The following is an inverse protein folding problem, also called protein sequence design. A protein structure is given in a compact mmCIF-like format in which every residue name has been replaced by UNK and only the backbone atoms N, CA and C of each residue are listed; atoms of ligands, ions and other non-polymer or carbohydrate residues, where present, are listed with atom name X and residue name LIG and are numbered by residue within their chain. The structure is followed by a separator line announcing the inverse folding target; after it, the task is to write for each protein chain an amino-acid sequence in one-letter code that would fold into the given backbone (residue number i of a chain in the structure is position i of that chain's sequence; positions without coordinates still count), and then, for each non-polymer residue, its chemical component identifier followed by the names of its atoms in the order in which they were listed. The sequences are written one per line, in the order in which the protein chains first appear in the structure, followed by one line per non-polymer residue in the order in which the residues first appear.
data_IF_725696675767
#
_entry.id   IF_725696675767
#
_cell.length_a   1.000
_cell.length_b   1.000
_cell.length_c   1.000
_cell.angle_alpha   90.00
_cell.angle_beta   90.00
_cell.angle_gamma   90.00
#
_symmetry.space_group_name_H-M   'P 1'
#
loop_
_entity.id
_entity.type
_entity.pdbx_description
1 polymer ?
#
# COMPACT_ATOMS: atom_id res chain seq x y z
N UNK A 1 -21.02 -2.24 18.50
CA UNK A 1 -19.48 -2.62 18.04
C UNK A 1 -19.02 -1.98 17.19
N UNK A 2 -19.57 -1.97 16.45
CA UNK A 2 -18.97 -0.77 15.19
C UNK A 2 -18.70 0.33 15.19
N UNK A 3 -19.58 1.34 15.76
CA UNK A 3 -19.60 2.85 16.15
C UNK A 3 -18.35 3.01 17.14
N UNK A 4 -17.51 2.02 17.70
CA UNK A 4 -16.46 2.89 19.01
C UNK A 4 -15.38 2.66 18.25
N UNK A 5 -14.91 1.62 17.14
CA UNK A 5 -13.69 2.08 16.77
C UNK A 5 -13.46 3.35 15.58
N UNK A 6 -15.06 3.38 14.93
CA UNK A 6 -15.25 4.98 13.83
C UNK A 6 -14.53 6.05 14.81
N UNK A 7 -15.80 5.97 15.99
CA UNK A 7 -15.35 7.15 17.49
C UNK A 7 -13.93 7.19 17.72
N UNK A 8 -12.99 6.23 17.85
CA UNK A 8 -11.36 6.49 18.40
C UNK A 8 -10.61 7.07 16.84
N UNK A 9 -10.96 6.74 15.81
CA UNK A 9 -10.48 7.14 14.75
C UNK A 9 -10.52 8.51 14.27
N UNK A 10 -12.14 8.84 14.56
CA UNK A 10 -12.23 10.03 14.34
C UNK A 10 -11.54 11.25 15.76
N UNK A 11 -11.66 10.65 16.92
CA UNK A 11 -11.29 11.18 17.69
C UNK A 11 -9.82 11.58 17.97
N UNK A 12 -9.23 10.88 17.69
CA UNK A 12 -7.64 10.82 17.12
C UNK A 12 -7.34 11.93 16.47
N UNK A 13 -8.36 11.97 15.36
CA UNK A 13 -7.99 13.30 14.35
C UNK A 13 -8.52 14.21 14.93
N UNK A 14 -9.13 14.20 16.13
CA UNK A 14 -9.44 15.77 16.75
C UNK A 14 -8.96 16.29 17.45
N UNK A 15 -8.33 15.09 18.36
CA UNK A 15 -7.10 15.49 19.55
C UNK A 15 -5.75 15.01 19.35
N UNK A 16 -5.13 16.31 18.85
CA UNK A 16 -3.95 15.63 18.71
C UNK A 16 -2.98 15.01 19.76
N UNK A 17 -3.72 14.24 21.10
CA UNK A 17 -3.03 13.60 21.95
C UNK A 17 -3.03 12.50 22.11
N UNK A 18 -3.94 11.25 21.29
CA UNK A 18 -3.65 10.32 21.45
C UNK A 18 -2.85 9.40 20.24
N UNK A 19 -2.04 9.54 21.78
CA UNK A 19 -0.82 8.74 20.36
C UNK A 19 -0.58 7.12 20.27
N UNK A 20 0.77 6.56 19.62
CA UNK A 20 0.83 5.85 19.03
C UNK A 20 0.28 4.27 20.05
N UNK A 21 0.90 4.78 21.49
CA UNK A 21 0.68 3.68 22.63
C UNK A 21 -0.50 3.89 22.84
N UNK A 22 -1.62 4.64 22.63
CA UNK A 22 -2.85 4.66 23.31
C UNK A 22 -3.87 4.02 22.39
N UNK A 23 -3.68 4.14 21.19
CA UNK A 23 -4.37 3.56 20.32
C UNK A 23 -3.58 1.76 20.31
N UNK A 24 -2.70 1.48 20.99
CA UNK A 24 -2.26 -0.32 21.02
C UNK A 24 -2.90 -0.30 22.35
N UNK A 25 -2.89 -0.01 23.61
CA UNK A 25 -3.71 -0.33 24.36
C UNK A 25 -5.08 -0.38 24.23
N UNK A 26 -5.49 0.18 23.73
CA UNK A 26 -7.22 0.30 23.31
C UNK A 26 -7.82 -0.68 23.30
N UNK A 27 -9.16 -0.82 24.11
CA UNK A 27 -9.42 -2.65 24.33
C UNK A 27 -10.20 -3.03 22.89
N UNK A 28 -9.96 -1.97 21.87
CA UNK A 28 -10.24 -2.40 20.47
C UNK A 28 -9.65 -3.45 19.79
N UNK A 29 -8.03 -3.35 20.49
CA UNK A 29 -7.43 -3.97 19.80
C UNK A 29 -6.93 -5.53 21.13
N UNK A 30 -7.56 -5.57 22.04
CA UNK A 30 -6.89 -5.92 22.86
C UNK A 30 -6.79 -8.01 22.65
N UNK A 31 -7.18 -8.54 21.29
CA UNK A 31 -7.30 -9.66 20.76
C UNK A 31 -6.73 -9.65 19.20
N UNK A 32 -5.42 -8.41 19.52
CA UNK A 32 -4.07 -8.47 18.02
C UNK A 32 -3.13 -8.53 19.17
N UNK A 33 -2.42 -10.06 18.72
CA UNK A 33 -1.11 -10.03 18.72
C UNK A 33 -0.42 -9.72 17.40
N UNK A 34 0.28 -8.32 17.98
CA UNK A 34 1.36 -7.23 16.80
C UNK A 34 2.63 -8.06 16.11
N UNK A 35 3.15 -8.89 16.84
CA UNK A 35 4.27 -9.54 16.38
C UNK A 35 3.55 -10.70 15.21
N UNK A 36 2.52 -11.35 15.90
CA UNK A 36 1.93 -11.79 14.66
C UNK A 36 1.49 -11.80 13.77
N UNK A 37 0.93 -10.64 13.84
CA UNK A 37 0.12 -9.87 12.44
C UNK A 37 1.41 -8.83 11.95
N UNK A 38 2.84 -8.39 12.42
CA UNK A 38 3.65 -8.02 11.62
C UNK A 38 3.92 -9.26 10.76
N UNK A 39 4.06 -10.09 11.58
CA UNK A 39 4.88 -12.11 10.41
C UNK A 39 3.81 -12.39 9.56
N UNK A 40 2.74 -11.89 9.62
CA UNK A 40 1.80 -11.91 8.55
C UNK A 40 0.85 -13.77 9.09
N UNK A 41 1.47 -13.90 10.09
CA UNK A 41 0.75 -15.08 10.81
C UNK A 41 -0.75 -15.53 11.14
N UNK A 42 -1.54 -14.05 11.31
CA UNK A 42 -2.71 -13.99 11.46
C UNK A 42 -3.67 -13.83 9.90
N UNK A 43 -4.58 -14.69 10.36
CA UNK A 43 -4.96 -15.51 8.66
C UNK A 43 -6.07 -13.99 8.82
N UNK A 44 -6.13 -13.71 7.40
CA UNK A 44 -6.84 -12.22 7.05
C UNK A 44 -8.17 -12.70 7.11
N UNK A 45 -9.58 -12.10 7.66
CA UNK A 45 -10.98 -12.15 7.19
C UNK A 45 -11.51 -12.32 6.22
N UNK A 46 -10.75 -11.71 5.39
CA UNK A 46 -11.18 -11.85 3.75
C UNK A 46 -10.09 -11.91 2.85
N UNK A 47 -10.66 -13.04 1.82
CA UNK A 47 -9.70 -13.73 1.36
C UNK A 47 -9.92 -13.17 -0.06
N UNK A 48 -9.29 -12.32 -1.12
CA UNK A 48 -9.40 -12.09 -2.15
C UNK A 48 -9.70 -13.13 -3.46
N UNK A 49 -10.91 -12.92 -4.51
CA UNK A 49 -10.70 -13.98 -5.20
C UNK A 49 -9.64 -13.78 -5.94
N UNK A 50 -8.99 -14.60 -6.93
CA UNK A 50 -8.00 -14.47 -7.72
C UNK A 50 -7.90 -15.49 -8.43
N UNK A 51 -8.54 -15.01 -10.09
CA UNK A 51 -8.85 -16.20 -10.83
C UNK A 51 -7.51 -16.54 -11.48
N UNK A 52 -7.26 -15.82 -12.50
CA UNK A 52 -6.10 -15.72 -12.88
C UNK A 52 -4.37 -15.00 -12.10
N UNK A 53 -3.18 -15.81 -12.74
CA UNK A 53 -1.76 -15.95 -12.79
C UNK A 53 -1.69 -14.41 -11.98
N UNK A 54 -2.45 -12.81 -13.07
CA UNK A 54 -2.16 -12.07 -12.95
C UNK A 54 -2.96 -11.00 -12.27
N UNK A 55 -4.06 -11.94 -11.61
CA UNK A 55 -5.28 -11.24 -10.57
C UNK A 55 -5.87 -10.07 -11.00
N UNK A 56 -5.99 -9.57 -12.59
CA UNK A 56 -6.91 -8.17 -12.94
C UNK A 56 -8.05 -8.95 -12.48
N UNK A 57 -9.04 -9.69 -11.99
CA UNK A 57 -10.32 -9.33 -11.68
C UNK A 57 -10.35 -8.24 -10.41
N UNK A 58 -9.66 -8.04 -9.71
CA UNK A 58 -9.52 -6.88 -8.95
C UNK A 58 -9.09 -5.50 -9.20
N UNK A 59 -9.13 -5.23 -10.70
CA UNK A 59 -8.65 -3.71 -11.01
C UNK A 59 -9.86 -3.18 -11.86
N UNK A 60 -10.11 -2.11 -11.42
CA UNK A 60 -11.59 -1.55 -12.49
C UNK A 60 -10.85 -1.94 -14.12
N UNK A 61 -12.35 -2.57 -14.52
CA UNK A 61 -12.00 -2.54 -16.42
C UNK A 61 -11.54 -1.50 -17.32
N UNK A 62 -11.57 0.09 -16.47
CA UNK A 62 -11.41 0.74 -17.46
C UNK A 62 -10.01 0.90 -17.39
N UNK A 63 -9.37 0.37 -16.37
CA UNK A 63 -7.58 0.23 -16.74
C UNK A 63 -7.28 -0.85 -17.55
N UNK A 64 -8.04 -2.35 -17.47
CA UNK A 64 -7.29 -3.40 -17.95
C UNK A 64 -8.47 -3.60 -19.60
N UNK A 65 -8.87 -2.80 -19.40
CA UNK A 65 -9.33 -2.39 -21.17
C UNK A 65 -8.11 -1.59 -21.85
N UNK A 66 -7.63 -0.81 -21.02
CA UNK A 66 -6.99 0.38 -21.51
C UNK A 66 -5.51 -0.23 -22.32
N UNK A 67 -5.45 0.06 -23.54
CA UNK A 67 -3.92 -0.18 -24.36
C UNK A 67 -3.11 -0.22 -23.50
N UNK A 68 -1.58 -1.23 -23.37
CA UNK A 68 -0.83 -1.24 -22.99
C UNK A 68 0.46 -0.25 -23.58
N UNK A 69 0.62 1.20 -23.86
CA UNK A 69 1.10 1.39 -24.15
C UNK A 69 1.33 2.88 -23.73
N UNK A 70 2.88 3.22 -23.63
CA UNK A 70 3.37 4.68 -22.60
C UNK A 70 2.47 6.08 -23.87
N UNK A 71 1.97 6.93 -23.13
CA UNK A 71 1.86 8.22 -23.85
C UNK A 71 2.99 9.16 -24.62
N UNK A 72 2.49 9.67 -25.98
CA UNK A 72 3.80 9.68 -26.59
C UNK A 72 4.36 11.03 -25.93
N UNK A 73 5.75 11.57 -26.10
CA UNK A 73 6.57 12.71 -25.28
C UNK A 73 5.56 14.14 -26.05
N UNK A 74 5.65 15.07 -25.21
CA UNK A 74 5.46 16.37 -25.89
C UNK A 74 7.13 16.95 -25.91
N UNK A 75 7.23 17.04 -27.43
CA UNK A 75 9.18 17.59 -26.90
C UNK A 75 8.95 19.15 -26.31
N UNK A 76 7.95 19.85 -26.76
CA UNK A 76 8.39 21.04 -25.61
C UNK A 76 7.99 21.07 -24.71
N UNK A 77 7.13 20.30 -23.78
CA UNK A 77 7.38 20.24 -22.41
C UNK A 77 8.96 19.64 -21.76
N UNK A 78 9.01 18.36 -22.51
CA UNK A 78 10.48 17.80 -22.39
C UNK A 78 11.88 18.84 -22.13
N UNK A 79 11.85 19.22 -23.10
CA UNK A 79 12.68 20.50 -23.44
C UNK A 79 12.57 21.63 -22.20
N UNK A 80 12.02 22.12 -21.48
CA UNK A 80 11.97 23.07 -20.83
C UNK A 80 12.18 22.64 -19.25
N UNK A 81 12.21 21.22 -19.11
CA UNK A 81 12.88 20.38 -17.55
C UNK A 81 14.25 20.41 -17.81
N UNK A 82 14.81 20.85 -16.75
CA UNK A 82 16.54 20.88 -16.65
C UNK A 82 17.10 19.84 -15.94
N UNK A 83 16.29 18.50 -15.56
CA UNK A 83 16.58 17.47 -15.49
C UNK A 83 17.33 17.21 -13.72
N UNK A 84 17.57 18.13 -13.47
CA UNK A 84 18.46 17.94 -12.49
C UNK A 84 17.53 17.71 -10.85
N UNK A 85 16.19 17.70 -11.00
CA UNK A 85 15.15 17.28 -10.15
C UNK A 85 15.30 16.27 -10.00
N UNK A 86 15.88 15.37 -10.92
CA UNK A 86 15.96 13.83 -11.17
C UNK A 86 17.40 13.02 -10.48
N UNK A 87 17.84 13.88 -10.49
CA UNK A 87 19.55 13.34 -10.14
C UNK A 87 19.80 12.32 -9.39
N UNK A 88 19.10 11.68 -8.87
CA UNK A 88 18.75 10.89 -7.59
C UNK A 88 17.73 9.71 -7.51
N UNK A 89 17.10 9.72 -8.57
CA UNK A 89 15.97 8.85 -8.63
C UNK A 89 16.15 7.49 -9.20
N UNK A 90 17.01 7.42 -9.37
CA UNK A 90 17.23 6.00 -9.57
C UNK A 90 17.59 5.27 -8.80
N UNK A 91 16.88 3.87 -8.18
CA UNK A 91 17.01 3.07 -7.02
C UNK A 91 16.81 1.77 -7.25
N UNK A 92 17.54 0.99 -7.24
CA UNK A 92 17.22 -0.10 -7.18
C UNK A 92 17.76 -1.31 -5.56
N UNK A 93 15.71 -2.15 -5.71
CA UNK A 93 16.91 -2.84 -4.36
C UNK A 93 17.26 -3.94 -4.35
N UNK A 94 18.12 -3.65 -3.59
CA UNK A 94 19.13 -4.42 -3.21
C UNK A 94 18.86 -6.40 -3.01
N UNK A 95 17.51 -6.21 -2.23
CA UNK A 95 17.45 -7.52 -1.80
C UNK A 95 16.65 -8.49 -2.70
N UNK A 96 16.34 -7.92 -3.96
CA UNK A 96 15.39 -8.37 -4.71
C UNK A 96 15.89 -9.24 -5.80
N UNK A 97 17.47 -9.36 -6.01
CA UNK A 97 18.71 -9.85 -6.42
C UNK A 97 18.49 -11.33 -5.84
N UNK A 98 18.24 -11.56 -5.06
CA UNK A 98 18.52 -12.59 -4.25
C UNK A 98 17.23 -13.58 -3.75
N UNK A 99 16.14 -13.60 -4.82
CA UNK A 99 14.61 -14.27 -4.26
C UNK A 99 14.23 -15.06 -5.98
N UNK A 100 15.23 -14.79 -7.16
CA UNK A 100 14.90 -14.86 -8.60
C UNK A 100 15.88 -16.39 -8.49
N UNK A 101 16.85 -16.82 -7.74
CA UNK A 101 17.04 -18.34 -7.89
C UNK A 101 16.29 -19.52 -7.25
N UNK A 102 14.80 -19.10 -6.79
CA UNK A 102 14.02 -20.10 -5.90
C UNK A 102 12.79 -20.54 -6.78
N UNK A 103 13.17 -21.13 -8.26
CA UNK A 103 11.76 -21.85 -8.98
C UNK A 103 12.40 -23.03 -9.22
#
# INVERSE_FOLDING_TARGET
MKATVVNVMVMSKLSDEIGFADIQEHPFFQNVDRDMMEQKQVVPPFKPNISERFGLDNFDPEFSNEPVLLTPDDNDIVKELDGYEFASFEHINHLMMYEEEVV
#
